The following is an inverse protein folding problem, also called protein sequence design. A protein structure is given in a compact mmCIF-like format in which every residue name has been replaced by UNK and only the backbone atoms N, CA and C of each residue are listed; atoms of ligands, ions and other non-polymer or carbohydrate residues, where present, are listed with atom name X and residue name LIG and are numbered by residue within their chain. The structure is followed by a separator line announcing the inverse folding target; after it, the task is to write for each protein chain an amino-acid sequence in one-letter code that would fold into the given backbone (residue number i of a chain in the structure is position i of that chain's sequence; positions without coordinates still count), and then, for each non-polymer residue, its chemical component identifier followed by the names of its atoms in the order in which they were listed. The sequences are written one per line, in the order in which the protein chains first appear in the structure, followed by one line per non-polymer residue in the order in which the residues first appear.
data_IF_038971537229
#
_entry.id   IF_038971537229
#
_cell.length_a   1.000
_cell.length_b   1.000
_cell.length_c   1.000
_cell.angle_alpha   90.00
_cell.angle_beta   90.00
_cell.angle_gamma   90.00
#
_symmetry.space_group_name_H-M   'P 1'
#
loop_
_entity.id
_entity.type
_entity.pdbx_description
1 polymer ?
#
# COMPACT_ATOMS: atom_id res chain seq x y z
N UNK A 1 -0.54 -30.13 -33.54
CA UNK A 1 -0.85 -30.42 -31.87
C UNK A 1 -0.34 -30.22 -31.17
N UNK A 2 -1.29 -28.97 -30.42
CA UNK A 2 -1.05 -27.89 -29.44
C UNK A 2 -1.38 -28.13 -28.49
N UNK A 3 -0.77 -28.28 -27.54
CA UNK A 3 -0.61 -28.98 -25.94
C UNK A 3 -1.17 -28.06 -25.17
N UNK A 4 -2.22 -27.93 -24.33
CA UNK A 4 -2.92 -27.74 -23.90
C UNK A 4 -2.45 -27.37 -21.96
N UNK A 5 -1.43 -26.69 -21.65
CA UNK A 5 -1.26 -26.24 -20.73
C UNK A 5 -2.53 -25.66 -19.50
N UNK A 6 -2.45 -26.81 -19.29
CA UNK A 6 -3.78 -26.60 -18.15
C UNK A 6 -3.13 -25.99 -16.77
N UNK A 7 -3.85 -24.71 -16.99
CA UNK A 7 -4.14 -23.61 -15.81
C UNK A 7 -4.59 -24.47 -14.85
N UNK A 8 -3.82 -24.72 -13.43
CA UNK A 8 -4.20 -25.37 -12.12
C UNK A 8 -4.79 -23.76 -11.29
N UNK A 9 -5.95 -23.90 -11.89
CA UNK A 9 -6.99 -23.47 -10.61
C UNK A 9 -7.00 -23.57 -8.90
N UNK A 10 -6.21 -22.52 -8.84
CA UNK A 10 -5.85 -23.00 -7.14
C UNK A 10 -7.64 -22.57 -6.48
N UNK A 11 -8.06 -23.36 -5.93
CA UNK A 11 -9.21 -23.20 -5.39
C UNK A 11 -8.96 -22.52 -4.05
N UNK A 12 -9.74 -21.42 -4.45
CA UNK A 12 -10.06 -20.23 -2.88
C UNK A 12 -11.24 -20.17 -2.46
N UNK A 13 -10.59 -20.97 -0.97
CA UNK A 13 -12.00 -20.77 -0.35
C UNK A 13 -12.80 -19.38 0.04
N UNK A 14 -13.72 -19.29 0.53
CA UNK A 14 -14.32 -17.91 0.46
C UNK A 14 -13.52 -16.94 1.94
N UNK A 15 -13.44 -15.89 1.12
CA UNK A 15 -13.08 -15.25 2.62
C UNK A 15 -13.57 -14.85 3.84
N UNK A 16 -13.27 -15.20 4.91
CA UNK A 16 -13.99 -14.83 6.15
C UNK A 16 -14.44 -13.19 6.36
N UNK A 17 -15.65 -13.13 7.13
CA UNK A 17 -15.68 -11.67 7.27
C UNK A 17 -14.51 -10.53 7.53
N UNK A 18 -13.61 -10.89 8.40
CA UNK A 18 -12.72 -10.19 8.82
C UNK A 18 -11.50 -9.77 7.55
N UNK A 19 -11.27 -10.83 6.61
CA UNK A 19 -10.80 -10.93 5.60
C UNK A 19 -11.52 -10.00 3.76
N UNK A 20 -12.41 -9.23 4.35
CA UNK A 20 -12.99 -8.19 2.94
C UNK A 20 -12.27 -7.19 2.93
N UNK A 21 -12.13 -6.82 1.83
CA UNK A 21 -11.51 -5.49 1.81
C UNK A 21 -12.48 -4.51 2.44
N UNK A 22 -11.78 -3.79 3.05
CA UNK A 22 -12.97 -2.13 3.27
C UNK A 22 -12.46 -1.20 2.25
N UNK A 23 -13.23 -0.31 2.59
CA UNK A 23 -13.09 0.82 1.68
C UNK A 23 -11.86 1.72 1.51
N UNK A 24 -11.50 1.87 2.32
CA UNK A 24 -9.61 2.27 2.62
C UNK A 24 -8.84 1.29 1.64
N UNK A 25 -8.63 -0.12 1.64
CA UNK A 25 -8.44 -0.86 0.48
C UNK A 25 -8.53 -0.76 -0.79
N UNK A 26 -10.15 -0.94 -0.98
CA UNK A 26 -10.48 -0.54 -2.08
C UNK A 26 -9.84 0.61 -3.00
N UNK A 27 -9.81 2.08 -2.34
CA UNK A 27 -9.66 3.15 -2.67
C UNK A 27 -7.92 2.42 -3.09
N UNK A 28 -6.83 2.23 -2.89
CA UNK A 28 -6.01 2.18 -2.38
C UNK A 28 -5.29 1.52 -3.97
N UNK A 29 -6.12 -0.04 -4.29
CA UNK A 29 -6.66 -0.73 -5.14
C UNK A 29 -6.69 0.18 -6.64
N UNK A 30 -7.75 1.27 -6.36
CA UNK A 30 -8.29 1.21 -7.67
C UNK A 30 -7.58 2.74 -8.50
N UNK A 31 -6.53 3.21 -7.19
CA UNK A 31 -5.65 4.21 -7.86
C UNK A 31 -4.53 4.05 -7.98
N UNK A 32 -4.02 2.67 -7.36
CA UNK A 32 -2.91 2.09 -7.87
C UNK A 32 -2.40 2.26 -9.09
N UNK A 33 -1.38 2.55 -9.48
CA UNK A 33 -1.13 2.16 -10.94
C UNK A 33 -0.22 0.60 -11.26
N UNK A 34 -0.81 -0.34 -10.76
CA UNK A 34 -0.34 -1.34 -10.32
C UNK A 34 0.57 -2.36 -11.79
N UNK A 35 1.41 -2.47 -11.94
CA UNK A 35 2.03 -3.20 -13.60
C UNK A 35 2.19 -4.61 -12.63
N UNK A 36 2.55 -5.88 -13.77
CA UNK A 36 3.16 -7.05 -13.65
C UNK A 36 4.36 -6.84 -12.99
N UNK A 37 5.06 -7.79 -12.30
CA UNK A 37 6.34 -7.64 -11.69
C UNK A 37 6.70 -6.98 -10.84
N UNK A 38 5.31 -5.92 -10.32
CA UNK A 38 6.04 -4.48 -9.31
C UNK A 38 6.22 -5.10 -8.07
N UNK A 39 7.32 -4.41 -7.23
CA UNK A 39 7.24 -4.69 -5.63
C UNK A 39 6.19 -3.35 -5.07
N UNK A 40 5.63 -4.34 -4.53
CA UNK A 40 4.38 -3.73 -3.73
C UNK A 40 4.71 -3.69 -2.17
N UNK A 41 4.61 -2.34 -1.30
CA UNK A 41 4.59 -2.60 -0.05
C UNK A 41 3.17 -2.21 0.59
N UNK A 42 2.46 -3.04 1.12
CA UNK A 42 1.09 -2.88 1.79
C UNK A 42 1.90 -1.90 3.81
N UNK A 43 1.54 -0.49 4.25
CA UNK A 43 2.02 -0.23 5.21
C UNK A 43 1.32 -0.45 6.72
N UNK A 44 0.24 -1.25 6.66
CA UNK A 44 -0.21 -1.67 7.42
C UNK A 44 -1.26 -2.90 7.40
N UNK A 45 -0.65 -4.02 6.58
CA UNK A 45 -1.34 -4.83 6.17
C UNK A 45 -2.38 -6.03 6.78
N UNK A 46 -1.79 -5.26 8.70
CA UNK A 46 -2.74 -6.29 9.18
C UNK A 46 -2.88 -7.73 9.05
N UNK A 47 -3.61 -8.92 8.84
CA UNK A 47 -4.08 -9.92 8.93
C UNK A 47 -3.80 -10.65 7.17
N UNK A 48 -3.51 -9.53 6.55
CA UNK A 48 -3.19 -9.82 4.83
C UNK A 48 -4.02 -9.83 3.94
N UNK A 49 -5.65 -9.00 4.42
CA UNK A 49 -6.92 -8.60 3.52
C UNK A 49 -6.09 -8.30 1.97
N UNK A 50 -5.46 -7.14 1.88
CA UNK A 50 -5.07 -6.55 0.76
C UNK A 50 -3.91 -7.16 0.06
N UNK A 51 -3.26 -7.99 0.71
CA UNK A 51 -1.98 -8.24 -0.21
C UNK A 51 -2.72 -9.62 -0.45
N UNK A 52 -3.04 -10.50 -0.03
CA UNK A 52 -4.05 -11.50 -0.23
C UNK A 52 -4.96 -11.40 -1.87
N UNK A 53 -5.57 -10.37 -1.80
CA UNK A 53 -6.09 -9.93 -2.68
C UNK A 53 -5.57 -9.38 -3.94
N UNK A 54 -4.02 -9.21 -3.50
CA UNK A 54 -3.56 -8.38 -4.82
C UNK A 54 -2.76 -9.36 -5.68
N UNK A 55 -2.26 -10.51 -4.45
CA UNK A 55 -1.53 -12.20 -4.51
C UNK A 55 -2.37 -12.59 -5.77
N UNK A 56 -3.98 -12.66 -5.61
CA UNK A 56 -5.05 -13.45 -6.36
C UNK A 56 -5.00 -13.07 -7.57
N UNK A 57 -4.89 -11.66 -7.81
CA UNK A 57 -4.98 -10.88 -9.39
C UNK A 57 -3.81 -10.66 -10.18
N UNK A 58 -2.78 -10.20 -9.81
CA UNK A 58 -1.32 -10.05 -10.20
C UNK A 58 -0.21 -10.93 -9.78
N UNK A 59 0.67 -10.87 -10.82
CA UNK A 59 2.36 -11.12 -10.36
C UNK A 59 2.68 -10.56 -9.60
N UNK A 60 3.28 -9.90 -8.40
CA UNK A 60 3.64 -9.48 -7.57
C UNK A 60 4.72 -9.93 -6.77
N UNK A 61 5.53 -8.89 -6.35
CA UNK A 61 6.30 -9.25 -5.06
C UNK A 61 6.02 -8.61 -3.73
N UNK A 62 4.97 -9.16 -2.97
CA UNK A 62 4.61 -8.31 -1.98
C UNK A 62 5.32 -8.62 -1.07
N UNK A 63 5.07 -7.05 -0.24
CA UNK A 63 5.95 -7.11 1.23
C UNK A 63 4.63 -6.53 2.04
N UNK A 64 4.84 -6.96 3.40
CA UNK A 64 3.35 -6.46 4.42
C UNK A 64 4.37 -5.35 5.55
N UNK A 65 3.74 -4.46 6.28
CA UNK A 65 4.30 -4.37 7.53
C UNK A 65 2.93 -4.24 8.32
N UNK A 66 3.44 -4.63 9.62
CA UNK A 66 2.34 -4.92 11.01
C UNK A 66 2.54 -4.02 11.81
N UNK A 67 1.46 -3.56 12.51
CA UNK A 67 2.11 -2.96 13.66
C UNK A 67 1.78 -3.96 15.24
N UNK A 68 1.28 -4.95 14.84
CA UNK A 68 1.52 -5.87 15.72
C UNK A 68 1.84 -7.54 15.42
N UNK A 69 2.79 -8.28 16.64
CA UNK A 69 3.45 -9.19 16.24
C UNK A 69 2.34 -10.21 15.65
N UNK A 70 1.32 -10.42 16.13
CA UNK A 70 0.04 -11.39 16.30
C UNK A 70 -0.24 -11.26 14.70
N UNK A 71 -0.09 -9.86 14.23
CA UNK A 71 -1.17 -9.88 13.14
C UNK A 71 -0.36 -10.16 11.93
N UNK A 72 0.97 -9.56 11.95
CA UNK A 72 2.03 -10.24 11.44
C UNK A 72 2.69 -11.70 10.86
N UNK A 73 2.02 -12.61 12.11
CA UNK A 73 2.26 -14.06 12.16
C UNK A 73 0.82 -14.16 11.37
N UNK A 74 -0.39 -13.40 11.08
CA UNK A 74 -1.63 -14.38 10.92
C UNK A 74 -1.28 -13.98 9.37
N UNK A 75 -0.60 -12.71 8.92
CA UNK A 75 -0.40 -12.65 7.41
C UNK A 75 0.40 -13.55 7.20
N UNK A 76 1.54 -14.03 7.50
CA UNK A 76 2.38 -14.97 6.99
C UNK A 76 1.92 -16.37 6.95
N UNK A 77 0.92 -16.49 8.03
CA UNK A 77 0.55 -18.19 7.45
C UNK A 77 -0.56 -18.12 6.50
N UNK A 78 -0.92 -16.73 5.83
CA UNK A 78 -1.82 -16.98 4.59
C UNK A 78 -1.69 -16.43 3.61
N UNK A 79 0.13 -15.83 3.60
CA UNK A 79 0.44 -15.47 2.59
C UNK A 79 1.96 -16.06 2.65
N UNK A 80 2.00 -17.36 1.95
CA UNK A 80 3.10 -18.20 2.05
C UNK A 80 4.76 -17.32 1.57
N UNK A 81 4.23 -16.57 0.20
CA UNK A 81 4.83 -15.97 -1.17
C UNK A 81 5.59 -14.39 -0.32
N UNK A 82 4.55 -13.82 0.71
CA UNK A 82 4.83 -12.32 1.03
C UNK A 82 5.83 -12.21 2.32
N UNK A 83 6.73 -11.22 1.99
CA UNK A 83 7.43 -11.17 3.15
C UNK A 83 6.73 -9.99 3.71
N UNK A 84 5.86 -10.30 4.91
CA UNK A 84 5.48 -10.05 5.67
C UNK A 84 6.47 -9.55 7.27
N UNK A 85 6.58 -8.28 7.55
CA UNK A 85 7.32 -8.24 9.00
C UNK A 85 6.32 -7.42 9.80
N UNK A 86 6.65 -7.53 11.34
CA UNK A 86 6.47 -6.41 12.23
C UNK A 86 7.34 -5.36 12.68
N UNK A 87 6.99 -4.04 11.83
CA UNK A 87 7.34 -2.59 12.11
C UNK A 87 6.43 -1.65 12.06
N UNK A 88 7.27 -0.57 12.79
CA UNK A 88 6.14 0.73 12.96
C UNK A 88 6.80 1.43 11.42
N UNK A 89 5.50 2.22 11.09
CA UNK A 89 5.43 3.50 10.09
C UNK A 89 6.54 4.40 9.82
N UNK A 90 7.29 5.10 10.82
CA UNK A 90 7.95 5.05 10.83
C UNK A 90 9.43 5.11 10.73
N UNK A 91 9.64 3.82 10.63
CA UNK A 91 10.87 2.93 10.38
C UNK A 91 10.53 1.84 9.90
N UNK A 92 10.72 2.10 8.26
CA UNK A 92 10.39 1.10 7.39
C UNK A 92 11.87 0.38 6.99
N UNK A 93 11.89 -1.20 7.08
CA UNK A 93 12.64 -1.53 7.47
C UNK A 93 13.41 -2.53 5.50
N UNK A 94 13.41 -1.56 5.09
CA UNK A 94 13.73 -2.01 3.70
C UNK A 94 14.65 -1.03 3.08
N UNK A 95 15.43 -1.05 2.40
CA UNK A 95 16.87 -0.24 1.68
C UNK A 95 15.86 0.92 0.88
N UNK A 96 16.76 1.73 0.67
CA UNK A 96 16.06 3.08 -0.80
C UNK A 96 16.30 2.19 -2.02
N UNK A 97 15.07 2.33 -2.63
CA UNK A 97 14.49 2.69 -3.90
C UNK A 97 14.02 1.48 -4.32
N UNK A 98 13.26 0.90 -3.34
CA UNK A 98 13.09 -0.57 -3.10
C UNK A 98 11.55 -1.39 -3.56
N UNK A 99 10.64 -0.12 -3.51
CA UNK A 99 9.21 -0.62 -4.06
C UNK A 99 8.88 0.42 -5.21
N UNK A 100 8.02 -0.44 -5.83
CA UNK A 100 7.48 0.11 -7.27
C UNK A 100 6.33 0.66 -6.65
N UNK A 101 5.34 0.42 -5.97
CA UNK A 101 4.19 1.18 -5.14
C UNK A 101 4.50 0.69 -3.59
N UNK A 102 4.02 1.75 -3.18
CA UNK A 102 3.28 1.84 -1.46
C UNK A 102 2.28 2.25 -1.05
N UNK A 103 1.41 1.15 -0.73
CA UNK A 103 -0.03 1.44 0.21
C UNK A 103 -0.39 2.01 1.49
N UNK A 104 -0.91 2.42 1.73
CA UNK A 104 -1.68 2.91 3.13
C UNK A 104 -3.08 3.35 3.00
N UNK A 105 -3.48 1.94 3.47
CA UNK A 105 -4.91 1.84 3.50
C UNK A 105 -5.56 2.18 4.96
N UNK A 106 -4.41 2.85 5.56
CA UNK A 106 -5.06 3.57 7.46
C UNK A 106 -4.63 4.87 7.19
N UNK A 107 -5.11 5.52 8.30
CA UNK A 107 -4.72 6.61 8.80
C UNK A 107 -2.58 6.68 9.07
N UNK A 108 -2.46 7.87 8.82
CA UNK A 108 -0.71 7.69 8.98
C UNK A 108 -0.57 8.02 10.61
N UNK A 109 0.09 7.45 11.41
CA UNK A 109 0.45 7.55 12.38
C UNK A 109 1.76 8.06 12.92
N UNK A 110 2.02 8.08 14.14
CA UNK A 110 3.34 8.48 14.86
C UNK A 110 3.67 9.97 13.96
N UNK A 111 4.26 10.77 13.89
CA UNK A 111 5.54 11.41 12.90
C UNK A 111 4.96 11.60 11.87
N UNK A 112 3.80 12.05 11.18
CA UNK A 112 3.55 12.07 9.68
C UNK A 112 4.70 12.94 8.71
N UNK A 113 5.25 13.57 9.03
CA UNK A 113 6.60 13.41 8.59
C UNK A 113 7.84 13.18 8.19
N UNK A 114 8.15 12.42 9.47
CA UNK A 114 9.19 11.06 8.97
C UNK A 114 8.31 9.77 8.51
N UNK A 115 7.14 9.39 8.65
CA UNK A 115 6.78 7.97 7.59
C UNK A 115 6.67 8.75 6.52
N UNK A 116 6.19 9.76 6.00
CA UNK A 116 6.42 10.18 4.62
C UNK A 116 7.99 10.51 3.80
N UNK A 117 8.82 10.69 4.71
CA UNK A 117 10.21 10.80 4.74
C UNK A 117 10.62 9.57 4.24
N UNK A 118 10.25 8.22 5.00
CA UNK A 118 10.36 6.80 5.14
C UNK A 118 9.70 5.90 3.37
N UNK A 119 8.63 6.98 3.47
CA UNK A 119 7.79 6.03 2.38
C UNK A 119 8.59 6.66 1.52
N UNK A 120 9.36 8.20 0.65
CA UNK A 120 9.64 8.58 0.02
C UNK A 120 11.31 7.60 -0.12
N UNK A 121 11.88 7.72 0.71
CA UNK A 121 13.10 6.50 0.24
C UNK A 121 12.99 5.58 0.05
N UNK A 122 12.10 4.61 0.80
CA UNK A 122 12.06 2.75 0.14
C UNK A 122 11.32 3.22 -1.21
N UNK A 123 10.31 4.01 -1.90
CA UNK A 123 9.65 4.27 -3.60
C UNK A 123 11.43 4.20 -4.50
N UNK A 124 11.15 3.64 -5.21
CA UNK A 124 12.08 3.75 -6.31
C UNK A 124 12.00 5.02 -7.14
N UNK A 125 12.53 5.80 -7.87
CA UNK A 125 12.16 6.76 -9.27
C UNK A 125 11.12 6.39 -9.99
N UNK A 126 10.39 7.49 -10.25
CA UNK A 126 9.10 7.14 -10.65
C UNK A 126 8.24 6.05 -9.90
N UNK A 127 8.45 5.35 -8.64
CA UNK A 127 7.55 5.02 -8.38
C UNK A 127 6.01 5.66 -7.56
N UNK A 128 4.82 4.90 -7.09
CA UNK A 128 4.08 5.43 -6.66
C UNK A 128 3.59 5.16 -5.10
N UNK A 129 2.91 5.96 -4.48
CA UNK A 129 2.72 5.96 -2.89
C UNK A 129 1.12 6.30 -3.46
N UNK A 130 0.12 5.44 -2.35
CA UNK A 130 -1.13 6.03 -2.40
C UNK A 130 -1.72 5.76 -1.14
N UNK A 131 -2.06 6.34 -0.50
CA UNK A 131 -2.89 6.39 0.86
C UNK A 131 -4.27 7.19 0.86
N UNK A 132 -5.05 6.09 1.35
CA UNK A 132 -6.73 6.10 1.72
C UNK A 132 -6.82 7.27 2.29
N UNK A 133 -7.95 7.98 1.88
CA UNK A 133 -8.30 9.24 2.48
C UNK A 133 -9.62 9.15 2.09
N UNK A 134 -10.82 8.86 2.89
CA UNK A 134 -12.20 8.83 2.73
C UNK A 134 -12.68 10.15 2.83
N UNK A 135 -13.83 10.76 2.10
CA UNK A 135 -13.90 12.22 1.86
C UNK A 135 -14.93 12.51 3.14
N UNK A 136 -14.70 12.04 4.04
CA UNK A 136 -15.50 12.53 5.32
C UNK A 136 -14.59 11.82 6.42
N UNK A 137 -13.35 12.61 6.43
CA UNK A 137 -12.92 12.05 8.18
C UNK A 137 -13.43 13.14 8.90
N UNK A 138 -13.16 11.92 10.22
CA UNK A 138 -13.67 12.38 11.18
C UNK A 138 -13.07 13.86 11.91
N UNK A 139 -13.64 15.19 12.16
CA UNK A 139 -12.78 15.78 12.54
C UNK A 139 -12.69 15.69 13.98
N UNK A 140 -10.98 15.72 14.26
CA UNK A 140 -10.75 15.48 15.85
C UNK A 140 -9.00 16.11 16.30
N UNK A 141 -8.95 16.34 17.47
CA UNK A 141 -7.56 16.49 17.53
C UNK A 141 -6.43 15.30 17.28
N UNK A 142 -5.15 16.05 15.98
CA UNK A 142 -4.34 15.29 15.92
C UNK A 142 -4.64 14.44 14.52
N UNK A 143 -5.95 14.51 13.96
CA UNK A 143 -6.78 14.11 12.78
C UNK A 143 -5.68 14.90 11.60
N UNK A 144 -4.82 14.79 10.78
CA UNK A 144 -4.56 15.57 9.57
C UNK A 144 -5.66 15.58 8.49
N UNK A 145 -6.20 17.10 8.30
CA UNK A 145 -7.10 17.27 7.04
C UNK A 145 -6.10 17.08 6.12
N UNK A 146 -6.65 16.38 4.59
CA UNK A 146 -6.40 16.27 3.46
C UNK A 146 -5.47 17.05 2.75
N UNK A 147 -5.94 18.60 2.74
CA UNK A 147 -4.77 19.28 2.39
C UNK A 147 -3.39 19.42 3.08
N UNK A 148 -3.69 19.32 4.57
CA UNK A 148 -2.16 19.19 4.88
C UNK A 148 -1.49 17.54 4.91
N UNK A 149 -2.18 16.38 4.65
CA UNK A 149 -1.23 15.43 4.35
C UNK A 149 -0.78 15.45 2.63
N UNK A 150 -1.33 15.91 1.85
CA UNK A 150 -1.02 16.31 0.44
C UNK A 150 0.35 17.28 0.42
N UNK A 151 0.00 18.58 1.80
CA UNK A 151 1.62 18.87 1.92
C UNK A 151 2.58 18.73 1.96
N UNK A 152 2.06 17.87 3.58
CA UNK A 152 3.22 16.95 3.96
C UNK A 152 4.08 15.91 2.97
N UNK A 153 3.02 15.67 1.86
CA UNK A 153 3.99 14.95 0.70
C UNK A 153 4.40 15.60 -0.34
N UNK A 154 4.54 16.49 -0.69
CA UNK A 154 5.22 17.68 -1.18
C UNK A 154 6.50 17.91 -0.63
N UNK A 155 6.51 18.24 0.95
CA UNK A 155 7.40 18.92 1.74
C UNK A 155 8.36 17.08 1.81
N UNK A 156 8.12 16.25 1.97
CA UNK A 156 8.55 15.19 1.47
C UNK A 156 9.40 14.85 0.38
N UNK A 157 8.80 15.63 -0.69
CA UNK A 157 9.31 15.61 -2.47
C UNK A 157 8.74 14.69 -3.10
N UNK A 158 7.90 14.06 -2.74
CA UNK A 158 6.59 13.92 -3.82
C UNK A 158 6.55 14.71 -4.62
N UNK A 159 5.92 14.79 -6.43
CA UNK A 159 5.79 15.13 -7.29
C UNK A 159 3.92 14.57 -7.87
N UNK A 160 3.75 15.67 -8.49
CA UNK A 160 2.18 14.87 -9.23
C UNK A 160 1.30 14.80 -7.83
N UNK A 161 1.14 15.33 -6.53
CA UNK A 161 0.34 15.06 -5.07
C UNK A 161 -0.98 15.51 -5.54
N UNK A 162 -1.71 14.40 -5.76
CA UNK A 162 -3.29 14.77 -6.14
C UNK A 162 -4.10 14.15 -4.99
N UNK A 163 -5.59 14.28 -5.07
CA UNK A 163 -6.59 13.82 -4.64
C UNK A 163 -7.85 12.82 -5.96
N UNK A 164 -7.94 11.80 -5.66
CA UNK A 164 -8.95 10.80 -6.56
C UNK A 164 -9.88 9.89 -5.69
N UNK A 165 -10.81 10.45 -6.07
CA UNK A 165 -12.18 9.82 -5.38
C UNK A 165 -13.32 9.38 -6.46
N UNK A 166 -13.61 8.47 -5.55
CA UNK A 166 -14.89 7.00 -6.67
C UNK A 166 -15.68 6.65 -5.34
N UNK A 167 -16.90 7.55 -5.85
CA UNK A 167 -18.15 7.83 -4.58
C UNK A 167 -17.72 8.11 -3.42
N UNK A 168 -17.94 7.66 -2.04
CA UNK A 168 -17.52 7.39 -1.14
C UNK A 168 -16.43 7.42 -0.71
N UNK A 169 -15.24 6.89 -1.31
CA UNK A 169 -14.10 6.23 -1.13
C UNK A 169 -13.08 6.87 -2.12
N UNK A 170 -11.99 7.23 -1.08
CA UNK A 170 -10.57 8.44 -1.59
C UNK A 170 -9.51 8.15 -1.55
N UNK A 171 -8.66 8.08 -2.18
CA UNK A 171 -6.98 8.24 -1.63
C UNK A 171 -6.66 9.60 -2.26
N UNK A 172 -5.30 9.83 -1.96
CA UNK A 172 -4.05 10.46 -2.07
C UNK A 172 -2.83 9.52 -3.04
N UNK A 173 -2.40 10.32 -4.01
CA UNK A 173 -1.67 9.46 -4.92
C UNK A 173 -0.33 10.69 -5.02
N UNK A 174 0.75 9.98 -4.83
CA UNK A 174 2.05 10.92 -5.35
C UNK A 174 3.04 10.36 -5.89
N UNK A 175 4.02 10.44 -6.83
CA UNK A 175 4.78 9.93 -7.36
C UNK A 175 5.87 10.66 -7.03
N UNK A 176 6.91 9.77 -6.64
CA UNK A 176 8.40 9.74 -6.49
C UNK A 176 8.98 10.36 -7.84
N UNK A 177 9.48 11.59 -7.99
CA UNK A 177 9.68 11.70 -9.42
C UNK A 177 11.18 10.91 -10.13
N UNK A 178 10.89 10.75 -11.25
CA UNK A 178 11.97 10.05 -12.02
C UNK A 178 13.40 11.07 -11.81
N UNK A 179 14.31 9.94 -12.03
CA UNK A 179 15.42 10.57 -12.38
C UNK A 179 15.73 11.56 -14.19
N UNK A 180 16.17 12.61 -13.61
CA UNK A 180 16.11 13.15 -15.24
C UNK A 180 17.19 12.28 -16.12
N UNK A 181 16.84 12.00 -16.93
CA UNK A 181 17.84 11.22 -17.67
C UNK A 181 18.86 12.85 -17.85
N UNK A 182 20.27 11.72 -17.77
CA UNK A 182 21.48 12.70 -17.51
C UNK A 182 21.91 12.64 -19.28
#
# INVERSE_FOLDING_TARGET
MLSKTQAQGRFFAPLGPEKRLNAAMRACISWAAIEEHDKVLDMNCGGGALLRHLDMRYRLTLCGMSETPESARSAREQLTDADVIFARQEDIPWRDDTFDIVMLASALKGDAARVLREVFRVLRAGGQFVMASPLFSPRGEGVLSRREQMRLMQDAGFGEVSFRANGLSGAIVGWKPGRAAS
#
